data_IF_483323804243
#
_entry.id   IF_483323804243
#
_cell.length_a   1.000
_cell.length_b   1.000
_cell.length_c   1.000
_cell.angle_alpha   90.00
_cell.angle_beta   90.00
_cell.angle_gamma   90.00
#
_symmetry.space_group_name_H-M   'P 1'
#
loop_
_entity.id
_entity.type
_entity.pdbx_description
1 polymer ?
#
# COMPACT_ATOMS: atom_id res chain seq x y z
N UNK A 1 47.78 -17.94 -0.71
CA UNK A 1 46.74 -17.93 -0.15
C UNK A 1 45.25 -17.21 -0.83
N UNK A 2 44.29 -18.44 -0.96
CA UNK A 2 42.96 -17.90 -1.15
C UNK A 2 41.98 -17.51 -0.02
N UNK A 3 42.13 -15.55 -0.54
CA UNK A 3 41.17 -15.63 0.64
C UNK A 3 39.62 -16.19 0.30
N UNK A 4 39.07 -16.66 1.40
CA UNK A 4 37.95 -17.76 1.00
C UNK A 4 36.99 -16.16 0.95
N UNK A 5 36.55 -16.40 -0.11
CA UNK A 5 35.39 -15.56 -0.96
C UNK A 5 34.03 -16.00 0.09
N UNK A 6 33.45 -15.03 0.62
CA UNK A 6 32.55 -15.43 1.30
C UNK A 6 31.10 -15.46 0.25
N UNK A 7 30.51 -16.52 0.38
CA UNK A 7 28.94 -16.99 0.09
C UNK A 7 27.86 -16.25 0.90
N UNK A 8 27.08 -15.56 0.53
CA UNK A 8 26.08 -15.08 0.87
C UNK A 8 24.48 -15.17 0.32
N UNK A 9 23.67 -16.13 0.64
CA UNK A 9 22.67 -16.46 0.35
C UNK A 9 21.17 -15.87 0.95
N UNK A 10 20.49 -15.21 -0.21
CA UNK A 10 19.23 -13.94 -0.30
C UNK A 10 18.13 -14.92 -0.32
N UNK A 11 16.71 -14.72 0.53
CA UNK A 11 15.73 -14.75 0.35
C UNK A 11 14.36 -14.02 -0.01
N UNK A 12 13.88 -14.32 -1.23
CA UNK A 12 12.44 -13.32 -1.55
C UNK A 12 11.53 -14.16 -2.14
N UNK A 13 10.10 -13.24 -2.57
CA UNK A 13 9.50 -14.00 -3.31
C UNK A 13 8.98 -13.56 -4.21
N UNK A 14 8.79 -13.60 -5.38
CA UNK A 14 8.31 -13.00 -6.82
C UNK A 14 8.04 -11.67 -7.39
N UNK A 15 6.92 -11.02 -6.46
CA UNK A 15 6.90 -9.85 -6.97
C UNK A 15 8.23 -9.01 -6.86
N UNK A 16 9.54 -9.43 -5.54
CA UNK A 16 10.87 -8.82 -5.37
C UNK A 16 11.98 -9.04 -6.03
N UNK A 17 11.63 -10.01 -7.33
CA UNK A 17 12.50 -11.06 -7.48
C UNK A 17 13.60 -9.65 -8.34
N UNK A 18 13.28 -8.80 -9.26
CA UNK A 18 13.96 -8.77 -10.34
C UNK A 18 14.89 -7.58 -9.31
N UNK A 19 14.20 -6.86 -8.65
CA UNK A 19 14.91 -5.58 -7.67
C UNK A 19 15.90 -6.48 -6.72
N UNK A 20 15.97 -7.69 -6.16
CA UNK A 20 16.77 -8.22 -5.27
C UNK A 20 17.80 -8.67 -6.13
N UNK A 21 17.48 -9.34 -7.54
CA UNK A 21 18.59 -9.87 -8.33
C UNK A 21 19.85 -8.53 -8.74
N UNK A 22 19.17 -7.46 -9.13
CA UNK A 22 19.94 -5.99 -9.32
C UNK A 22 20.66 -5.43 -7.96
N UNK A 23 19.96 -5.58 -7.38
CA UNK A 23 20.78 -5.00 -5.71
C UNK A 23 21.74 -5.52 -5.56
N UNK A 24 21.19 -7.40 -5.15
CA UNK A 24 22.45 -8.31 -4.80
C UNK A 24 23.58 -8.18 -5.59
N UNK A 25 23.35 -8.19 -7.22
CA UNK A 25 24.85 -8.45 -7.99
C UNK A 25 25.54 -6.73 -7.38
N UNK A 26 24.87 -5.93 -7.82
CA UNK A 26 25.25 -4.46 -7.17
C UNK A 26 26.46 -4.64 -5.67
N UNK A 27 25.66 -4.92 -4.78
CA UNK A 27 26.14 -5.05 -3.46
C UNK A 27 27.11 -6.03 -3.72
N UNK A 28 27.14 -7.26 -3.96
CA UNK A 28 28.26 -8.57 -4.32
C UNK A 28 29.50 -7.98 -5.09
N UNK A 29 29.26 -6.96 -6.24
CA UNK A 29 30.73 -6.64 -6.42
C UNK A 29 31.49 -5.14 -5.96
N UNK A 30 30.40 -4.44 -5.33
CA UNK A 30 30.72 -3.81 -4.27
C UNK A 30 31.69 -4.29 -2.82
N UNK A 31 31.22 -5.57 -2.42
CA UNK A 31 31.66 -6.14 -1.13
C UNK A 31 32.58 -7.13 -1.32
N UNK A 32 32.95 -7.50 -2.61
CA UNK A 32 33.58 -8.66 -2.75
C UNK A 32 33.14 -9.93 -2.18
N UNK A 33 31.60 -10.43 -2.62
CA UNK A 33 31.34 -11.73 -2.56
C UNK A 33 30.48 -12.52 -3.18
N UNK A 34 30.84 -13.81 -3.02
CA UNK A 34 29.83 -14.51 -3.71
C UNK A 34 27.92 -14.86 -3.60
N UNK A 35 27.56 -15.01 -4.17
CA UNK A 35 25.84 -15.00 -4.34
C UNK A 35 25.22 -16.21 -4.79
N UNK A 36 24.17 -16.42 -4.37
CA UNK A 36 22.91 -17.32 -4.60
C UNK A 36 21.52 -16.34 -4.50
N UNK A 37 20.94 -16.81 -5.07
CA UNK A 37 19.33 -16.65 -4.20
C UNK A 37 18.29 -16.71 -4.83
N UNK A 38 17.21 -17.54 -3.58
CA UNK A 38 15.85 -18.58 -3.58
C UNK A 38 15.27 -17.28 -3.91
N UNK A 39 14.30 -17.84 -4.92
CA UNK A 39 12.62 -17.18 -5.03
C UNK A 39 11.71 -18.43 -4.85
N UNK A 40 11.10 -18.20 -3.66
CA UNK A 40 10.05 -18.86 -2.54
C UNK A 40 8.41 -19.04 -3.59
N UNK A 41 7.95 -20.11 -3.46
CA UNK A 41 7.00 -19.63 -4.07
C UNK A 41 5.66 -19.07 -3.43
N UNK A 42 5.67 -17.53 -3.11
CA UNK A 42 5.23 -16.90 -2.44
C UNK A 42 5.28 -15.57 -3.30
N UNK A 43 3.81 -14.70 -3.54
CA UNK A 43 4.01 -13.43 -4.08
C UNK A 43 4.82 -12.45 -3.90
N UNK A 44 4.66 -11.84 -2.39
CA UNK A 44 5.03 -11.17 -1.45
C UNK A 44 5.97 -11.90 -0.26
N UNK A 45 7.15 -11.42 -0.14
CA UNK A 45 7.95 -11.67 0.30
C UNK A 45 7.44 -11.50 2.29
N UNK A 46 6.91 -10.10 2.08
CA UNK A 46 7.01 -10.05 3.59
C UNK A 46 5.88 -11.09 4.58
N UNK A 47 4.57 -11.74 3.42
CA UNK A 47 3.49 -12.85 3.70
C UNK A 47 4.94 -13.94 4.57
N UNK A 48 5.65 -14.39 4.73
CA UNK A 48 6.43 -15.18 4.64
C UNK A 48 6.28 -15.42 6.60
N UNK A 49 5.67 -16.52 6.46
CA UNK A 49 5.92 -16.40 8.38
C UNK A 49 7.28 -17.81 8.64
N UNK A 50 7.67 -17.85 9.48
CA UNK A 50 8.42 -18.66 9.96
C UNK A 50 8.68 -20.41 9.93
N UNK A 51 7.06 -20.87 10.21
CA UNK A 51 6.49 -21.80 10.09
C UNK A 51 6.40 -22.31 8.23
N UNK A 52 6.39 -21.52 7.46
CA UNK A 52 5.90 -21.35 6.30
C UNK A 52 7.51 -21.08 5.52
N UNK A 53 8.55 -20.31 5.73
CA UNK A 53 9.75 -20.59 5.67
C UNK A 53 10.43 -22.05 5.64
N UNK A 54 10.43 -22.67 7.11
CA UNK A 54 10.90 -24.08 7.45
C UNK A 54 10.44 -25.10 6.07
N UNK A 55 9.47 -24.94 5.38
CA UNK A 55 8.72 -26.05 4.48
C UNK A 55 9.61 -25.69 3.21
N UNK A 56 9.73 -24.81 3.20
CA UNK A 56 10.08 -24.20 1.55
C UNK A 56 11.46 -23.70 1.06
N UNK A 57 11.93 -23.49 2.09
CA UNK A 57 13.88 -22.81 1.99
C UNK A 57 14.40 -24.06 2.19
N UNK A 58 15.24 -24.17 1.30
CA UNK A 58 16.44 -24.77 1.38
C UNK A 58 18.33 -23.81 1.11
N UNK A 59 18.91 -24.34 2.19
CA UNK A 59 19.73 -23.35 1.80
C UNK A 59 21.23 -23.99 1.33
N UNK A 60 22.13 -23.50 0.37
CA UNK A 60 23.15 -24.43 -0.23
C UNK A 60 24.21 -24.14 0.58
N UNK A 61 24.77 -25.66 0.35
CA UNK A 61 25.79 -25.81 1.48
C UNK A 61 26.81 -24.90 1.24
N UNK A 62 27.24 -24.03 -0.04
CA UNK A 62 27.72 -23.54 0.10
C UNK A 62 27.63 -22.27 0.83
N UNK A 63 26.10 -21.37 1.14
CA UNK A 63 26.14 -20.74 1.67
C UNK A 63 26.99 -20.71 3.44
N UNK A 64 27.53 -19.52 3.99
CA UNK A 64 28.23 -19.22 4.73
C UNK A 64 27.14 -18.54 5.41
N UNK A 65 26.40 -17.18 4.93
CA UNK A 65 25.39 -16.70 5.85
C UNK A 65 24.28 -16.46 4.78
N UNK A 66 23.40 -16.31 5.20
CA UNK A 66 21.80 -16.60 4.55
C UNK A 66 20.91 -15.25 5.31
N UNK A 67 20.52 -14.27 4.58
CA UNK A 67 19.64 -12.74 4.17
C UNK A 67 18.63 -13.22 4.08
N UNK A 68 17.72 -13.20 5.03
CA UNK A 68 15.81 -13.32 5.01
C UNK A 68 15.26 -11.90 5.04
N UNK A 69 13.97 -11.63 4.25
CA UNK A 69 13.34 -10.80 4.43
C UNK A 69 13.01 -9.67 5.46
N UNK A 70 13.35 -8.50 5.82
CA UNK A 70 13.54 -8.17 7.19
C UNK A 70 12.32 -7.53 7.93
N UNK A 71 10.98 -8.59 7.53
CA UNK A 71 9.95 -8.68 8.11
C UNK A 71 9.66 -9.76 9.09
N UNK A 72 10.87 -10.91 9.03
CA UNK A 72 11.16 -11.30 9.21
C UNK A 72 11.52 -11.27 11.47
N UNK A 73 12.02 -10.15 11.40
CA UNK A 73 13.29 -9.22 12.73
C UNK A 73 12.66 -9.93 13.89
N UNK A 74 11.25 -9.64 14.29
CA UNK A 74 10.84 -10.34 15.15
C UNK A 74 10.90 -11.86 15.97
N UNK A 75 10.81 -12.43 15.15
CA UNK A 75 10.41 -14.25 14.91
C UNK A 75 12.02 -14.79 14.05
N UNK A 76 12.96 -14.20 14.41
CA UNK A 76 14.19 -15.18 14.00
C UNK A 76 15.07 -15.65 14.83
N UNK A 77 14.52 -15.97 15.80
CA UNK A 77 14.83 -16.57 17.17
C UNK A 77 14.31 -17.96 16.75
N UNK A 78 13.13 -17.96 15.91
CA UNK A 78 12.53 -19.49 16.11
C UNK A 78 12.98 -20.04 14.72
N UNK A 79 13.71 -19.33 13.53
CA UNK A 79 14.42 -19.71 12.59
C UNK A 79 15.57 -19.74 12.84
N UNK A 80 15.96 -19.03 13.79
CA UNK A 80 17.51 -20.12 13.84
C UNK A 80 18.08 -21.10 14.68
N UNK A 81 16.84 -21.04 15.13
CA UNK A 81 17.07 -22.93 16.31
C UNK A 81 16.86 -24.24 14.91
N UNK A 82 16.41 -23.86 14.10
CA UNK A 82 15.98 -24.86 12.88
C UNK A 82 17.05 -24.96 11.58
N UNK A 83 17.66 -23.20 11.38
CA UNK A 83 18.46 -23.32 10.56
C UNK A 83 20.25 -22.93 10.98
N UNK A 84 19.86 -22.65 11.95
CA UNK A 84 21.67 -22.27 12.99
C UNK A 84 21.50 -20.98 12.86
N UNK A 85 22.85 -20.24 12.99
CA UNK A 85 23.36 -18.89 13.72
C UNK A 85 23.41 -18.14 12.43
N UNK A 86 23.77 -18.98 11.07
CA UNK A 86 24.05 -18.02 9.78
C UNK A 86 22.79 -17.37 9.18
N UNK A 87 21.28 -17.66 9.64
CA UNK A 87 20.71 -17.06 9.68
C UNK A 87 20.55 -15.56 10.08
N UNK A 88 20.12 -14.51 9.35
CA UNK A 88 20.21 -13.22 9.33
C UNK A 88 18.95 -12.39 8.87
N UNK A 89 17.80 -11.19 9.66
CA UNK A 89 17.34 -10.73 8.53
C UNK A 89 18.02 -9.49 7.78
N UNK A 90 17.74 -9.28 6.54
CA UNK A 90 18.38 -8.16 6.19
C UNK A 90 17.68 -7.06 6.55
N UNK A 91 17.29 -5.99 5.15
CA UNK A 91 15.89 -4.74 5.68
C UNK A 91 14.44 -5.33 5.87
N UNK A 92 13.90 -4.38 5.94
CA UNK A 92 12.46 -4.18 5.64
C UNK A 92 12.30 -3.66 3.95
N UNK A 93 13.29 -3.12 3.54
CA UNK A 93 13.35 -2.15 1.77
C UNK A 93 14.56 -2.84 1.35
N UNK A 94 14.61 -3.58 0.00
CA UNK A 94 16.13 -4.28 -0.45
C UNK A 94 16.63 -2.94 -0.82
N UNK A 95 16.45 -1.68 -1.00
CA UNK A 95 17.05 -0.02 -1.18
C UNK A 95 18.13 -0.08 -0.28
N UNK A 96 17.61 -0.75 0.76
CA UNK A 96 18.60 -0.45 2.13
C UNK A 96 19.74 -1.44 2.42
N UNK A 97 19.93 -2.83 1.20
CA UNK A 97 20.90 -3.92 1.27
C UNK A 97 22.05 -3.23 1.85
N UNK A 98 22.67 -1.95 0.79
CA UNK A 98 23.66 -1.86 0.71
C UNK A 98 24.45 -1.17 2.00
N UNK A 99 23.35 -0.54 2.75
CA UNK A 99 23.92 -0.05 3.97
C UNK A 99 23.89 -1.12 4.53
N UNK A 100 22.86 -1.92 4.99
CA UNK A 100 23.00 -3.42 5.80
C UNK A 100 24.47 -4.06 5.46
N UNK A 101 25.20 -3.99 4.47
CA UNK A 101 26.77 -4.51 4.34
C UNK A 101 27.53 -2.91 4.38
N UNK A 102 27.26 -2.23 5.18
CA UNK A 102 27.87 -0.50 5.56
C UNK A 102 28.20 0.60 4.50
N UNK A 103 27.94 0.56 3.37
CA UNK A 103 27.78 1.20 2.27
C UNK A 103 26.55 2.26 2.12
N UNK A 104 26.13 2.78 1.11
CA UNK A 104 25.29 3.81 1.06
C UNK A 104 24.05 3.16 0.46
N UNK A 105 23.38 4.03 0.90
CA UNK A 105 21.49 3.57 0.73
C UNK A 105 21.60 3.52 -1.17
N UNK A 106 20.97 3.07 -1.85
CA UNK A 106 20.44 3.16 -3.39
C UNK A 106 19.50 3.92 -3.02
N UNK A 107 19.81 5.57 -3.29
CA UNK A 107 19.18 7.07 -3.62
C UNK A 107 18.61 7.01 -1.99
N UNK A 108 19.33 8.23 -1.85
CA UNK A 108 19.17 8.99 -0.69
C UNK A 108 17.71 9.98 -0.37
N UNK A 109 17.71 10.48 -2.05
CA UNK A 109 16.68 11.15 -2.13
C UNK A 109 15.09 10.77 -1.94
N UNK A 110 14.43 10.75 -0.88
CA UNK A 110 13.31 10.80 -0.53
C UNK A 110 12.49 10.31 -1.87
N UNK A 111 11.27 10.26 -2.09
CA UNK A 111 10.50 9.99 -2.94
C UNK A 111 10.28 11.43 -3.35
N UNK A 112 9.86 12.79 -3.20
CA UNK A 112 9.80 14.04 -3.69
C UNK A 112 8.45 14.48 -3.14
N UNK A 113 8.11 16.10 -3.60
CA UNK A 113 6.75 16.28 -3.60
C UNK A 113 6.28 15.23 -4.08
N UNK A 114 5.21 14.86 -3.57
CA UNK A 114 3.83 13.89 -4.70
C UNK A 114 3.29 14.95 -5.00
N UNK A 115 2.88 14.20 -6.77
CA UNK A 115 1.39 15.13 -7.23
C UNK A 115 0.30 14.62 -7.43
N UNK A 116 -0.06 13.52 -6.24
CA UNK A 116 -1.22 12.28 -6.27
C UNK A 116 -2.23 13.22 -4.93
N UNK A 117 -2.96 13.69 -5.62
CA UNK A 117 -3.96 13.51 -4.31
C UNK A 117 -4.75 12.21 -3.45
N UNK A 118 -4.85 12.34 -1.97
CA UNK A 118 -5.47 11.40 -1.54
C UNK A 118 -6.81 11.07 -1.24
N UNK A 119 -7.87 10.45 -1.24
CA UNK A 119 -8.92 10.66 -1.34
C UNK A 119 -9.33 9.27 0.05
N UNK A 120 -9.67 10.05 0.95
CA UNK A 120 -10.51 8.78 1.87
C UNK A 120 -11.43 9.32 2.13
N UNK A 121 -12.01 7.62 2.58
CA UNK A 121 -13.45 7.50 2.34
C UNK A 121 -14.21 6.98 3.78
N UNK A 122 -15.22 7.71 3.83
CA UNK A 122 -16.43 7.90 5.08
C UNK A 122 -17.22 7.00 4.42
N UNK A 123 -17.30 5.64 5.03
CA UNK A 123 -18.10 4.43 4.28
C UNK A 123 -19.60 4.41 5.16
N UNK A 124 -20.58 4.20 4.63
CA UNK A 124 -21.87 4.27 5.35
C UNK A 124 -22.53 5.85 6.11
N UNK A 125 -21.78 7.19 5.64
CA UNK A 125 -21.99 8.11 6.07
C UNK A 125 -23.22 8.64 6.85
N UNK A 126 -24.93 8.10 6.18
CA UNK A 126 -25.85 8.65 6.37
C UNK A 126 -26.44 8.11 8.05
N UNK A 127 -25.69 7.10 8.12
CA UNK A 127 -25.13 6.29 9.59
C UNK A 127 -24.88 6.91 10.81
N UNK A 128 -23.93 8.43 10.25
CA UNK A 128 -22.93 9.30 11.58
C UNK A 128 -23.85 9.87 11.68
N UNK A 129 -23.99 10.54 13.06
CA UNK A 129 -24.30 11.90 12.93
C UNK A 129 -23.85 13.13 12.82
N UNK A 130 -24.27 14.33 12.63
CA UNK A 130 -23.38 15.38 12.11
C UNK A 130 -21.74 15.47 13.02
N UNK A 131 -22.14 15.41 14.40
CA UNK A 131 -20.88 15.80 14.99
C UNK A 131 -20.24 14.30 14.79
N UNK A 132 -20.38 12.99 14.66
CA UNK A 132 -19.50 12.39 14.37
C UNK A 132 -18.59 12.07 13.02
N UNK A 133 -19.67 12.51 11.93
CA UNK A 133 -19.36 13.15 10.53
C UNK A 133 -18.29 13.73 10.08
N UNK A 134 -18.46 15.50 11.13
CA UNK A 134 -16.99 16.34 11.08
C UNK A 134 -15.86 15.48 11.97
N UNK A 135 -15.91 15.12 12.68
CA UNK A 135 -15.04 14.36 13.77
C UNK A 135 -14.39 13.64 12.97
N UNK A 136 -15.08 12.22 12.31
CA UNK A 136 -14.27 11.42 11.45
C UNK A 136 -13.86 12.09 9.92
N UNK A 137 -14.43 12.97 9.25
CA UNK A 137 -13.86 13.67 8.11
C UNK A 137 -12.10 14.74 8.69
N UNK A 138 -12.28 15.35 9.58
CA UNK A 138 -11.13 16.11 9.90
C UNK A 138 -10.18 14.79 10.76
N UNK A 139 -10.46 14.16 10.87
CA UNK A 139 -9.79 12.89 11.71
C UNK A 139 -8.54 12.24 10.23
N UNK A 140 -9.46 12.27 9.14
CA UNK A 140 -8.83 11.44 7.87
C UNK A 140 -7.76 13.17 7.26
N UNK A 141 -8.48 13.73 7.25
CA UNK A 141 -7.62 15.50 7.12
C UNK A 141 -6.55 15.56 7.44
N UNK A 142 -6.28 15.49 8.78
CA UNK A 142 -5.19 15.08 9.93
C UNK A 142 -3.93 13.98 9.37
N UNK A 143 -4.93 13.06 9.18
CA UNK A 143 -4.03 11.87 8.85
C UNK A 143 -3.47 11.90 7.07
N UNK A 144 -3.35 12.92 6.54
CA UNK A 144 -3.25 13.10 5.03
C UNK A 144 -4.21 13.23 3.87
N UNK A 145 -5.35 12.98 4.22
CA UNK A 145 -6.96 12.85 2.85
C UNK A 145 -6.40 14.59 2.63
N UNK A 146 -6.66 14.45 1.38
CA UNK A 146 -6.83 15.82 0.61
C UNK A 146 -8.11 15.78 0.10
N UNK A 147 -9.15 15.11 0.06
CA UNK A 147 -10.45 14.80 -0.30
C UNK A 147 -11.26 13.79 0.58
N UNK A 148 -12.40 14.16 1.58
CA UNK A 148 -13.29 13.14 2.10
C UNK A 148 -14.26 12.89 0.69
N UNK A 149 -14.18 11.46 0.73
CA UNK A 149 -15.18 10.82 0.23
C UNK A 149 -16.36 10.13 0.86
N UNK A 150 -17.54 10.49 0.44
CA UNK A 150 -18.95 10.65 1.36
C UNK A 150 -19.62 9.51 0.42
N UNK A 151 -19.29 7.86 0.95
CA UNK A 151 -20.06 6.70 0.74
C UNK A 151 -21.40 6.91 1.31
N UNK A 152 -22.28 6.40 0.13
CA UNK A 152 -23.93 6.19 0.23
C UNK A 152 -24.15 4.62 0.54
N UNK A 153 -24.96 4.39 1.09
CA UNK A 153 -25.35 3.61 1.80
C UNK A 153 -26.40 2.40 0.10
N UNK A 154 -25.64 1.45 0.03
CA UNK A 154 -26.43 0.73 -1.58
C UNK A 154 -28.04 0.44 -1.35
N UNK A 155 -28.95 0.25 -2.00
CA UNK A 155 -29.94 0.04 -1.81
C UNK A 155 -30.97 1.18 -0.71
N UNK A 156 -30.33 2.36 -0.03
CA UNK A 156 -31.23 3.29 1.10
C UNK A 156 -30.93 5.18 0.30
N UNK A 157 -31.78 5.41 -0.12
CA UNK A 157 -31.86 6.59 -0.79
C UNK A 157 -31.91 7.85 0.85
N UNK A 158 -30.47 8.38 1.03
CA UNK A 158 -29.80 8.94 2.25
C UNK A 158 -30.64 10.51 1.88
N UNK A 159 -31.39 11.08 2.11
CA UNK A 159 -32.49 11.93 1.96
C UNK A 159 -31.53 13.28 2.73
N UNK A 160 -30.78 13.44 3.80
CA UNK A 160 -29.62 14.20 4.29
C UNK A 160 -28.63 14.28 3.71
N UNK A 161 -27.97 13.89 2.89
CA UNK A 161 -26.74 13.99 1.64
C UNK A 161 -26.53 15.20 1.57
N UNK A 162 -27.00 16.38 1.01
CA UNK A 162 -27.23 17.54 0.48
C UNK A 162 -26.33 18.50 2.25
N UNK A 163 -27.35 18.47 3.19
CA UNK A 163 -27.06 18.85 4.02
C UNK A 163 -25.68 18.31 5.12
N UNK A 164 -25.26 17.05 4.79
CA UNK A 164 -24.39 16.21 5.00
C UNK A 164 -23.13 17.01 4.29
N UNK A 165 -22.90 17.48 2.89
CA UNK A 165 -21.66 17.42 2.39
C UNK A 165 -21.51 19.01 2.74
N UNK A 166 -22.84 19.97 2.34
CA UNK A 166 -22.73 21.24 2.94
C UNK A 166 -22.22 21.36 4.47
N UNK A 167 -22.50 20.89 4.91
CA UNK A 167 -22.05 20.73 6.47
C UNK A 167 -20.68 20.34 6.42
N UNK A 168 -19.82 19.87 5.77
CA UNK A 168 -18.65 18.91 5.59
C UNK A 168 -17.42 20.72 4.81
N UNK A 169 -18.32 21.03 3.28
CA UNK A 169 -17.88 21.95 2.84
C UNK A 169 -17.77 23.39 3.47
N UNK A 170 -18.88 23.90 5.00
CA UNK A 170 -18.72 24.52 5.41
C UNK A 170 -17.58 24.90 6.42
N UNK A 171 -17.16 23.38 7.03
CA UNK A 171 -15.90 23.24 7.95
C UNK A 171 -14.55 23.01 7.10
N UNK A 172 -14.36 23.73 5.92
CA UNK A 172 -13.44 23.25 4.71
C UNK A 172 -13.00 22.08 4.26
N UNK A 173 -13.73 20.97 4.22
CA UNK A 173 -13.50 19.40 4.06
C UNK A 173 -13.46 19.57 2.51
N UNK A 174 -12.72 19.37 1.70
CA UNK A 174 -13.08 19.27 0.41
C UNK A 174 -13.50 17.62 0.18
N UNK A 175 -14.37 17.71 -0.46
CA UNK A 175 -16.07 16.14 -0.67
C UNK A 175 -16.08 15.77 -2.00
N UNK A 176 -15.97 14.71 -1.83
CA UNK A 176 -16.37 13.51 -2.99
C UNK A 176 -17.52 12.67 -2.36
N UNK A 177 -18.48 12.37 -3.92
CA UNK A 177 -19.74 11.82 -3.34
C UNK A 177 -19.51 10.58 -4.05
N UNK A 178 -19.72 9.11 -3.59
CA UNK A 178 -19.78 7.90 -4.08
C UNK A 178 -21.50 7.37 -3.83
N UNK A 179 -22.25 7.35 -4.98
CA UNK A 179 -23.36 6.95 -4.88
C UNK A 179 -23.74 6.37 -6.30
N UNK A 180 -24.20 5.77 -6.50
CA UNK A 180 -25.59 6.07 -7.94
C UNK A 180 -26.28 6.13 -8.36
N UNK A 181 -26.87 6.76 -6.93
CA UNK A 181 -28.49 7.03 -6.97
C UNK A 181 -28.20 8.56 -7.64
N UNK A 182 -29.09 9.21 -8.75
CA UNK A 182 -28.76 10.30 -9.30
C UNK A 182 -29.04 11.37 -8.38
N UNK A 183 -30.35 11.15 -7.50
CA UNK A 183 -30.85 12.26 -7.08
C UNK A 183 -29.95 12.71 -5.55
N UNK A 184 -29.14 11.46 -4.91
CA UNK A 184 -28.04 11.64 -3.90
C UNK A 184 -27.15 12.81 -4.49
N UNK A 185 -26.81 11.92 -5.46
CA UNK A 185 -25.08 13.03 -6.04
C UNK A 185 -25.86 14.45 -6.61
N UNK A 186 -27.28 14.44 -7.15
CA UNK A 186 -27.08 15.37 -7.81
C UNK A 186 -27.45 16.47 -6.25
N UNK A 187 -27.91 16.33 -5.38
CA UNK A 187 -27.88 16.87 -3.75
C UNK A 187 -26.56 17.37 -3.52
N UNK A 188 -25.87 16.13 -3.30
CA UNK A 188 -24.31 15.91 -2.93
C UNK A 188 -23.47 17.16 -3.82
N UNK A 189 -23.75 17.20 -5.24
CA UNK A 189 -23.20 18.34 -5.73
C UNK A 189 -23.31 19.73 -5.96
N UNK A 190 -24.75 19.95 -5.72
CA UNK A 190 -25.21 21.19 -5.34
C UNK A 190 -24.82 21.35 -4.22
N UNK A 191 -24.60 20.36 -3.34
CA UNK A 191 -24.13 21.16 -1.33
C UNK A 191 -23.09 21.51 -1.55
N UNK A 192 -22.06 21.18 -3.04
CA UNK A 192 -20.78 21.63 -3.32
C UNK A 192 -19.58 20.45 -3.39
N UNK A 193 -20.51 19.05 -3.23
CA UNK A 193 -19.15 18.32 -3.52
C UNK A 193 -18.46 18.54 -4.96
N UNK A 194 -17.30 18.28 -5.00
CA UNK A 194 -16.05 18.35 -6.12
C UNK A 194 -15.68 17.36 -7.24
N UNK A 195 -16.12 16.03 -6.43
CA UNK A 195 -15.96 14.76 -7.84
C UNK A 195 -17.16 13.49 -7.30
N UNK A 196 -17.68 13.39 -8.55
CA UNK A 196 -18.40 11.81 -8.52
C UNK A 196 -17.64 10.55 -9.02
N UNK A 197 -17.77 9.34 -7.53
CA UNK A 197 -16.77 8.55 -7.74
C UNK A 197 -17.43 7.02 -8.63
N UNK A 198 -18.47 7.40 -8.68
CA UNK A 198 -19.27 5.84 -9.44
C UNK A 198 -20.58 6.83 -10.21
N UNK A 199 -19.95 6.90 -11.56
CA UNK A 199 -20.54 6.91 -12.65
C UNK A 199 -20.56 5.39 -13.62
N UNK A 200 -21.48 4.99 -14.26
CA UNK A 200 -21.43 4.05 -15.09
C UNK A 200 -22.92 4.23 -15.76
N UNK A 201 -23.28 3.14 -17.03
CA UNK A 201 -24.51 3.10 -17.57
C UNK A 201 -26.18 3.43 -17.35
N UNK A 202 -25.82 3.37 -15.68
CA UNK A 202 -27.29 3.51 -15.23
C UNK A 202 -27.46 5.12 -14.67
N UNK A 203 -26.31 6.18 -14.61
CA UNK A 203 -26.73 7.26 -13.84
C UNK A 203 -25.92 8.30 -14.77
N UNK A 204 -25.15 7.49 -16.07
CA UNK A 204 -24.40 8.46 -17.27
C UNK A 204 -25.35 9.65 -17.85
N UNK A 205 -26.80 9.66 -18.02
CA UNK A 205 -27.43 10.36 -18.60
C UNK A 205 -27.63 11.55 -17.71
N UNK A 206 -27.87 11.07 -16.13
CA UNK A 206 -28.03 12.44 -15.21
C UNK A 206 -27.02 13.26 -14.78
N UNK A 207 -25.78 12.32 -15.17
CA UNK A 207 -24.05 12.85 -15.02
C UNK A 207 -24.19 14.61 -15.81
N UNK A 208 -24.64 14.56 -16.96
CA UNK A 208 -24.26 15.79 -17.38
C UNK A 208 -25.29 17.08 -16.53
N UNK A 209 -26.14 16.78 -15.98
CA UNK A 209 -26.72 18.04 -15.62
C UNK A 209 -26.08 18.36 -14.19
N UNK A 210 -24.87 17.38 -13.74
CA UNK A 210 -24.04 17.93 -12.36
C UNK A 210 -23.25 18.99 -12.20
N UNK A 211 -22.60 19.28 -13.15
CA UNK A 211 -21.07 20.30 -13.23
C UNK A 211 -20.45 19.90 -12.68
N UNK A 212 -20.14 18.67 -12.31
CA UNK A 212 -18.68 18.38 -11.44
C UNK A 212 -18.15 17.23 -11.89
N UNK A 213 -16.91 16.91 -12.10
CA UNK A 213 -16.32 16.17 -12.46
C UNK A 213 -16.49 14.34 -11.91
N UNK A 214 -16.43 13.72 -12.66
CA UNK A 214 -16.60 12.43 -12.83
C UNK A 214 -16.01 11.02 -13.10
N UNK A 215 -15.86 9.87 -12.09
CA UNK A 215 -15.41 9.29 -12.40
C UNK A 215 -15.78 7.99 -13.05
N UNK A 216 -15.78 7.75 -14.65
CA UNK A 216 -16.49 6.26 -15.44
C UNK A 216 -16.25 5.34 -15.06
N UNK A 217 -16.70 4.62 -14.31
CA UNK A 217 -16.16 2.98 -13.93
C UNK A 217 -17.00 2.11 -14.75
N UNK A 218 -16.59 0.50 -15.19
CA UNK A 218 -17.28 -0.53 -15.54
C UNK A 218 -18.39 -0.69 -14.87
N UNK A 219 -20.05 -1.32 -15.55
CA UNK A 219 -20.94 -1.84 -15.52
C UNK A 219 -20.49 -3.05 -14.22
N UNK A 220 -19.92 -3.98 -14.86
CA UNK A 220 -19.57 -5.00 -14.56
C UNK A 220 -17.56 -5.03 -13.54
N UNK A 221 -17.62 -5.65 -12.66
CA UNK A 221 -16.09 -5.35 -11.84
C UNK A 221 -15.73 -6.49 -12.46
N UNK A 222 -13.76 -5.90 -12.58
CA UNK A 222 -13.28 -7.03 -13.43
C UNK A 222 -12.65 -8.42 -12.71
#
# INVERSE_FOLDING_TARGET
MNQDTQHVHFVTGRLAERAVRDIVASVADEFRFEYSISVLPITVAALMTPKWLLRHLQIPDQADRVVLPGHLHDELELIRHSFGQRIECGPRDIRDLPTFFGGKRLRDAGYGKHSIEIIAEINHAGRLTSQELIETAQRLVRDGADVIDIGCTPGYQWNGVGDAVKLLVDHQVRVSIDSFDSWEVSQACSAGAELVLSVNSSNLAAALDWNTPIVLIPDVPG
#
